data_IF_546319563673
#
_entry.id   IF_546319563673
#
_cell.length_a   1.000
_cell.length_b   1.000
_cell.length_c   1.000
_cell.angle_alpha   90.00
_cell.angle_beta   90.00
_cell.angle_gamma   90.00
#
_symmetry.space_group_name_H-M   'P 1'
#
loop_
_entity.id
_entity.type
_entity.pdbx_description
1 polymer ?
#
# COMPACT_ATOMS: atom_id res chain seq x y z
N UNK A 1 0.52 13.77 -3.80
CA UNK A 1 1.50 13.02 -4.07
C UNK A 1 1.63 11.21 -4.11
N UNK A 2 2.21 10.61 -4.43
CA UNK A 2 2.68 8.97 -4.16
C UNK A 2 3.93 8.36 -4.25
N UNK A 3 4.42 7.74 -2.76
CA UNK A 3 5.42 7.07 -2.69
C UNK A 3 5.28 5.38 -3.07
N UNK A 4 6.58 5.09 -3.43
CA UNK A 4 6.43 3.91 -3.89
C UNK A 4 7.41 3.18 -3.17
N UNK A 5 6.86 2.08 -2.41
CA UNK A 5 7.73 1.13 -1.83
C UNK A 5 7.16 -0.88 -1.77
N UNK A 6 7.97 -1.63 -1.44
CA UNK A 6 8.45 -2.79 -1.64
C UNK A 6 7.27 -3.73 -0.67
N UNK A 7 6.45 -4.33 -1.17
CA UNK A 7 5.99 -5.85 -0.29
C UNK A 7 6.36 -7.14 -0.73
N UNK A 8 7.07 -7.43 0.41
CA UNK A 8 7.55 -9.35 0.55
C UNK A 8 6.66 -9.85 0.67
N UNK A 9 6.40 -11.21 0.14
CA UNK A 9 4.94 -11.40 0.74
C UNK A 9 5.73 -13.28 0.19
N UNK A 10 5.27 -14.58 0.94
CA UNK A 10 5.51 -15.77 0.68
C UNK A 10 4.10 -16.44 -0.03
N UNK A 11 2.99 -15.71 -0.49
CA UNK A 11 2.31 -15.86 -1.34
C UNK A 11 1.79 -15.09 -2.46
N UNK A 12 1.83 -15.80 -3.49
CA UNK A 12 1.61 -14.57 -4.72
C UNK A 12 0.00 -13.80 -4.51
N UNK A 13 0.28 -12.75 -4.10
CA UNK A 13 -0.73 -11.59 -4.37
C UNK A 13 -1.60 -11.59 -5.85
N UNK A 14 -0.78 -11.17 -6.76
CA UNK A 14 -1.50 -11.70 -7.95
C UNK A 14 -2.48 -13.19 -8.28
N UNK A 15 -1.48 -14.23 -8.07
CA UNK A 15 -2.60 -15.34 -8.22
C UNK A 15 -3.54 -15.10 -7.52
N UNK A 16 -3.83 -14.67 -5.89
CA UNK A 16 -4.47 -14.40 -5.19
C UNK A 16 -6.09 -13.75 -5.80
N UNK A 17 -5.40 -12.38 -6.70
CA UNK A 17 -6.19 -11.55 -7.11
C UNK A 17 -6.81 -12.26 -7.89
N UNK A 18 -6.48 -13.12 -8.87
CA UNK A 18 -6.85 -13.53 -10.33
C UNK A 18 -7.70 -14.57 -9.91
N UNK A 19 -7.25 -15.79 -8.86
CA UNK A 19 -8.21 -17.14 -8.60
C UNK A 19 -9.41 -16.61 -7.87
N UNK A 20 -9.58 -15.43 -7.13
CA UNK A 20 -10.56 -15.27 -6.89
C UNK A 20 -11.67 -14.01 -7.64
N UNK A 21 -11.02 -14.08 -8.63
CA UNK A 21 -11.53 -12.66 -8.90
C UNK A 21 -11.79 -11.67 -8.74
N UNK A 22 -10.84 -11.19 -8.16
CA UNK A 22 -11.30 -9.36 -7.34
C UNK A 22 -10.71 -8.59 -8.29
N UNK A 23 -11.11 -7.89 -7.84
CA UNK A 23 -10.97 -6.54 -8.56
C UNK A 23 -9.60 -5.60 -8.45
N UNK A 24 -9.09 -5.34 -7.36
CA UNK A 24 -7.80 -4.43 -7.07
C UNK A 24 -7.67 -4.65 -5.52
N UNK A 25 -6.29 -4.87 -5.37
CA UNK A 25 -5.92 -5.40 -3.86
C UNK A 25 -4.88 -3.93 -3.41
N UNK A 26 -5.11 -3.49 -2.20
CA UNK A 26 -4.99 -1.98 -1.51
C UNK A 26 -3.92 -2.89 -0.24
N UNK A 27 -3.36 -1.83 0.18
CA UNK A 27 -3.26 -2.01 1.74
C UNK A 27 -3.61 -0.90 3.03
N UNK A 28 -4.20 -1.04 3.45
CA UNK A 28 -5.26 -0.44 4.93
C UNK A 28 -3.80 -0.65 5.50
N UNK A 29 -3.63 0.71 6.47
CA UNK A 29 -3.06 1.07 7.42
C UNK A 29 -3.60 1.65 8.83
N UNK A 30 -3.15 1.49 9.77
CA UNK A 30 -4.15 1.98 11.04
C UNK A 30 -3.95 3.64 10.81
N UNK A 31 -4.78 4.59 11.62
CA UNK A 31 -4.86 5.94 11.45
C UNK A 31 -3.36 6.15 12.00
N UNK A 32 -2.58 7.15 11.74
CA UNK A 32 -1.73 8.22 11.91
C UNK A 32 -1.95 9.70 12.08
N UNK A 33 -2.60 9.88 13.87
CA UNK A 33 -3.06 10.57 14.26
C UNK A 33 -4.10 11.20 13.69
N UNK A 34 -4.09 12.37 13.15
CA UNK A 34 -5.35 12.90 12.08
C UNK A 34 -5.41 12.63 10.83
N UNK A 35 -4.70 11.66 10.15
CA UNK A 35 -4.17 10.66 8.87
C UNK A 35 -4.33 9.70 8.44
N UNK A 36 -5.10 9.06 7.08
CA UNK A 36 -4.88 7.79 7.13
C UNK A 36 -3.86 7.57 5.56
N UNK A 37 -2.98 6.80 5.56
CA UNK A 37 -2.48 6.35 4.90
C UNK A 37 -3.19 4.97 3.97
N UNK A 38 -3.22 5.62 2.71
CA UNK A 38 -4.01 4.70 2.01
C UNK A 38 -2.94 4.38 1.03
N UNK A 39 -2.56 3.09 0.25
CA UNK A 39 -1.29 2.44 -0.59
C UNK A 39 -2.42 1.56 -1.70
N UNK A 40 -2.05 1.80 -3.02
CA UNK A 40 -2.50 0.92 -3.77
C UNK A 40 -1.41 -0.06 -4.22
N UNK A 41 -1.70 -1.59 -4.27
CA UNK A 41 -0.78 -2.46 -4.63
C UNK A 41 -1.35 -2.71 -6.47
N UNK A 42 0.16 -2.68 -6.84
CA UNK A 42 0.61 -2.85 -8.36
C UNK A 42 0.51 -4.57 -8.16
N UNK A 43 -0.06 -5.27 -7.88
CA UNK A 43 0.11 -6.63 -7.92
C UNK A 43 0.02 -7.39 -9.19
N UNK A 44 -0.18 -6.65 -10.30
CA UNK A 44 0.29 -7.38 -11.63
C UNK A 44 1.66 -7.14 -12.04
N UNK A 45 2.35 -6.25 -11.59
CA UNK A 45 4.00 -6.07 -11.57
C UNK A 45 4.25 -6.70 -10.38
N UNK A 46 4.15 -7.82 -9.70
CA UNK A 46 4.85 -8.94 -8.81
C UNK A 46 5.36 -9.53 -9.45
N UNK A 47 6.71 -9.49 -8.95
CA UNK A 47 8.06 -10.27 -9.10
C UNK A 47 8.15 -11.26 -8.05
N UNK A 48 8.69 -12.93 -8.94
CA UNK A 48 8.94 -13.67 -7.89
C UNK A 48 10.51 -13.78 -7.81
N UNK A 49 11.36 -13.94 -7.03
CA UNK A 49 12.44 -13.98 -6.30
C UNK A 49 12.61 -14.68 -5.19
N UNK A 50 13.28 -15.99 -5.80
CA UNK A 50 13.41 -17.15 -5.24
C UNK A 50 12.03 -17.98 -4.57
N UNK A 51 11.97 -17.96 -2.92
CA UNK A 51 10.93 -18.37 -2.29
C UNK A 51 9.52 -17.64 -2.06
N UNK A 52 9.94 -16.17 -2.44
CA UNK A 52 9.02 -14.93 -2.29
C UNK A 52 8.51 -13.93 -3.05
N UNK A 53 7.74 -13.33 -3.33
CA UNK A 53 6.77 -12.61 -4.38
C UNK A 53 7.27 -10.61 -3.64
N UNK A 54 7.77 -10.37 -4.47
CA UNK A 54 7.59 -8.67 -4.23
C UNK A 54 6.58 -8.17 -4.69
N UNK A 55 6.03 -7.30 -4.73
CA UNK A 55 4.60 -6.53 -5.35
C UNK A 55 5.02 -5.05 -4.82
N UNK A 56 5.24 -4.23 -6.10
CA UNK A 56 5.41 -2.83 -5.35
C UNK A 56 4.12 -2.06 -4.95
N UNK A 57 4.13 -0.84 -4.10
CA UNK A 57 3.05 0.06 -3.90
C UNK A 57 2.87 1.32 -4.07
N UNK A 58 1.88 1.39 -4.12
CA UNK A 58 1.96 3.24 -4.17
C UNK A 58 1.21 3.68 -2.78
N UNK A 59 1.87 4.88 -1.94
CA UNK A 59 1.27 4.79 -0.90
C UNK A 59 0.92 6.77 -0.70
N UNK A 60 -0.10 6.77 -0.54
CA UNK A 60 -0.77 8.28 0.24
C UNK A 60 -0.99 8.53 1.40
N UNK A 61 -0.88 9.70 1.50
CA UNK A 61 -1.55 10.14 2.92
C UNK A 61 -2.62 11.08 3.40
N UNK A 62 -3.90 11.13 3.09
CA UNK A 62 -4.62 11.37 2.69
C UNK A 62 -5.39 11.68 4.58
N UNK A 63 -5.93 13.05 4.92
CA UNK A 63 -7.04 13.18 6.14
C UNK A 63 -8.00 12.06 6.03
N UNK A 64 -8.44 11.43 5.06
CA UNK A 64 -9.33 10.91 5.45
C UNK A 64 -9.30 9.22 3.78
N UNK A 65 -10.01 8.08 4.37
CA UNK A 65 -9.82 7.02 3.68
C UNK A 65 -10.48 7.44 2.00
N UNK A 66 -9.82 8.09 1.47
CA UNK A 66 -10.08 8.60 0.20
C UNK A 66 -8.50 9.28 -1.08
N UNK A 67 -8.27 8.00 -1.36
CA UNK A 67 -6.83 8.77 -2.42
C UNK A 67 -6.67 9.52 -3.23
N UNK A 68 -7.91 10.22 -3.64
CA UNK A 68 -8.35 11.51 -4.34
C UNK A 68 -8.53 12.61 -3.78
N UNK A 69 -8.75 12.45 -2.38
CA UNK A 69 -8.58 13.80 -1.41
C UNK A 69 -7.36 14.72 -1.87
N UNK A 70 -8.11 16.04 -2.30
CA UNK A 70 -7.39 16.92 -2.40
C UNK A 70 -6.49 17.72 -1.69
N UNK A 71 -6.66 17.29 -0.67
CA UNK A 71 -6.10 17.43 1.17
C UNK A 71 -5.04 16.46 1.12
N UNK A 72 -4.85 15.31 0.22
CA UNK A 72 -3.68 14.16 0.78
C UNK A 72 -2.47 15.44 0.45
N UNK A 73 -1.02 14.19 1.39
CA UNK A 73 -0.06 15.65 1.23
C UNK A 73 0.79 15.44 -0.17
N UNK A 74 1.30 16.78 -0.34
CA UNK A 74 1.76 16.71 -1.52
C UNK A 74 2.95 17.13 -1.84
N UNK A 75 3.68 17.26 -0.31
CA UNK A 75 5.11 17.28 -0.49
C UNK A 75 5.65 15.80 0.06
N UNK A 76 7.18 15.85 -0.15
CA UNK A 76 7.94 14.56 0.36
C UNK A 76 8.36 15.14 1.22
N UNK A 77 8.72 16.06 1.88
CA UNK A 77 9.01 16.58 3.44
C UNK A 77 7.82 16.36 4.47
N UNK A 78 6.75 16.93 3.61
CA UNK A 78 5.57 16.84 4.85
C UNK A 78 5.37 15.14 4.67
N UNK A 79 5.42 14.10 3.95
CA UNK A 79 4.79 12.83 4.18
C UNK A 79 6.10 12.33 4.79
N UNK A 80 7.00 12.40 4.83
CA UNK A 80 8.70 12.04 5.64
C UNK A 80 8.83 12.22 7.22
N UNK A 81 7.95 13.76 7.29
CA UNK A 81 7.66 14.68 8.60
C UNK A 81 6.51 13.73 9.35
N UNK A 82 5.52 13.19 8.37
CA UNK A 82 4.64 12.15 9.05
C UNK A 82 4.03 11.21 9.71
N UNK A 83 5.14 10.48 9.10
CA UNK A 83 5.82 9.01 9.23
C UNK A 83 7.05 8.66 10.19
N UNK A 84 6.46 8.81 11.69
CA UNK A 84 7.96 8.84 12.43
C UNK A 84 7.90 7.28 13.10
N UNK A 85 6.84 6.25 12.73
CA UNK A 85 6.96 5.06 13.28
C UNK A 85 6.25 4.02 12.10
N UNK A 86 6.85 2.59 12.30
CA UNK A 86 6.48 1.46 11.51
C UNK A 86 4.86 1.71 11.70
N UNK A 87 4.40 1.57 10.20
CA UNK A 87 3.22 1.24 9.67
C UNK A 87 2.45 -0.24 10.17
N UNK A 88 1.24 -0.69 10.93
CA UNK A 88 0.56 -1.93 10.80
C UNK A 88 -0.39 -1.62 9.98
N UNK A 89 -0.20 -2.50 8.90
CA UNK A 89 -1.23 -2.39 7.76
C UNK A 89 -1.86 -3.72 7.39
N UNK A 90 -2.74 -3.79 6.42
CA UNK A 90 -3.19 -5.10 6.11
C UNK A 90 -3.44 -5.01 4.68
N UNK A 91 -3.36 -5.84 3.90
CA UNK A 91 -3.58 -6.13 2.15
C UNK A 91 -5.20 -6.65 2.51
N UNK A 92 -6.07 -5.85 2.09
CA UNK A 92 -7.05 -5.98 1.34
C UNK A 92 -7.35 -6.11 0.22
N UNK A 93 -8.66 -7.38 -0.34
CA UNK A 93 -8.60 -7.17 -1.55
C UNK A 93 -10.28 -7.22 -1.77
N UNK A 94 -10.72 -6.77 -2.71
CA UNK A 94 -12.29 -6.45 -2.41
C UNK A 94 -12.57 -6.24 -4.74
N UNK A 95 -14.11 -6.43 -4.74
CA UNK A 95 -14.21 -5.86 -5.93
C UNK A 95 -15.55 -4.70 -5.76
N UNK A 96 -16.01 -4.63 -7.06
CA UNK A 96 -17.52 -3.72 -7.18
C UNK A 96 -18.23 -4.68 -6.16
N UNK A 97 -18.76 -6.01 -7.17
CA UNK A 97 -19.32 -6.51 -6.32
C UNK A 97 -19.06 -7.83 -5.42
N UNK A 98 -17.86 -7.44 -5.05
CA UNK A 98 -17.00 -8.83 -3.89
C UNK A 98 -17.42 -8.07 -2.46
N UNK A 99 -17.34 -8.90 -1.96
CA UNK A 99 -17.01 -8.16 -0.16
C UNK A 99 -15.72 -8.07 0.18
N UNK A 100 -14.53 -6.92 0.90
CA UNK A 100 -13.51 -7.15 1.15
C UNK A 100 -13.05 -8.51 1.67
N UNK A 101 -11.61 -8.91 1.35
CA UNK A 101 -11.39 -9.47 2.03
C UNK A 101 -9.45 -9.19 2.61
N UNK A 102 -9.77 -9.65 3.78
CA UNK A 102 -8.25 -9.32 4.39
C UNK A 102 -7.61 -10.92 4.63
N UNK A 103 -6.68 -10.52 3.53
CA UNK A 103 -5.62 -11.82 3.42
C UNK A 103 -4.48 -12.24 3.88
N UNK A 104 -3.73 -10.71 4.59
CA UNK A 104 -2.44 -11.03 5.23
C UNK A 104 -2.77 -10.44 6.41
N UNK A 105 -2.34 -11.19 7.09
CA UNK A 105 -2.41 -10.84 9.07
C UNK A 105 -1.24 -9.47 9.16
N UNK A 106 -1.68 -8.78 10.08
CA UNK A 106 -0.91 -7.30 9.98
C UNK A 106 0.62 -7.17 10.00
N UNK A 107 1.08 -6.56 8.92
CA UNK A 107 2.44 -6.52 8.52
C UNK A 107 2.71 -5.09 8.69
N UNK A 108 4.27 -5.17 9.19
CA UNK A 108 4.97 -3.66 9.23
C UNK A 108 5.42 -3.02 7.97
N UNK A 109 4.90 -1.59 7.54
CA UNK A 109 5.81 -0.98 6.78
C UNK A 109 6.82 -0.34 7.32
N UNK A 110 8.02 -0.49 7.31
CA UNK A 110 9.29 0.03 8.11
C UNK A 110 9.03 1.80 7.95
N UNK A 111 9.39 2.85 8.48
CA UNK A 111 9.44 4.40 8.58
C UNK A 111 10.89 4.25 7.47
N UNK A 112 12.07 3.34 7.87
CA UNK A 112 13.09 3.74 6.85
C UNK A 112 12.74 3.61 5.59
N UNK A 113 12.29 2.24 5.04
CA UNK A 113 11.30 2.01 3.79
C UNK A 113 10.79 3.36 3.29
N UNK A 114 9.55 3.78 4.19
CA UNK A 114 9.44 4.88 3.74
C UNK A 114 10.18 6.42 3.35
N UNK A 115 10.63 6.52 4.36
CA UNK A 115 11.87 7.64 4.44
C UNK A 115 12.91 7.75 3.17
N UNK A 116 13.42 6.42 2.88
CA UNK A 116 14.44 6.47 1.77
C UNK A 116 13.30 6.54 0.67
N UNK A 117 11.89 6.47 0.74
CA UNK A 117 11.10 6.13 -0.76
C UNK A 117 11.43 7.71 -1.58
N UNK A 118 11.07 7.62 -2.73
CA UNK A 118 11.34 8.77 -3.67
C UNK A 118 9.53 8.60 -3.86
N UNK A 119 9.49 9.99 -4.50
CA UNK A 119 8.24 10.04 -5.17
C UNK A 119 8.31 9.55 -6.44
N UNK A 120 6.95 9.00 -6.43
CA UNK A 120 6.10 8.09 -7.72
C UNK A 120 6.21 9.19 -9.28
N UNK A 121 7.18 8.74 -9.64
CA UNK A 121 6.95 9.69 -11.14
C UNK A 121 6.10 8.57 -12.12
N UNK A 122 4.98 8.78 -12.85
CA UNK A 122 4.33 7.85 -13.82
C UNK A 122 4.82 8.09 -14.87
N UNK A 123 5.20 6.54 -15.65
CA UNK A 123 5.78 6.79 -17.11
C UNK A 123 4.80 7.13 -17.69
#
# INVERSE_FOLDING_TARGET
MAVAGSLISSVSLKEILLKQQFDFARIECGKLNEFKPSAYLKVKEEKKEQNTFNSVFLMKICPEDDANSEYCVKSLEDFKARIKTDLNCEVVFGGMAKPKMIISNRFAISSQQILNAEKYIPE
#
